data_IF_950140600952
#
_entry.id   IF_950140600952
#
_cell.length_a   1.000
_cell.length_b   1.000
_cell.length_c   1.000
_cell.angle_alpha   90.00
_cell.angle_beta   90.00
_cell.angle_gamma   90.00
#
_symmetry.space_group_name_H-M   'P 1'
#
loop_
_entity.id
_entity.type
_entity.pdbx_description
1 polymer ?
#
# COMPACT_ATOMS: atom_id res chain seq x y z
N UNK A 1 -7.40 -46.68 -7.53
CA UNK A 1 -8.01 -45.30 -6.50
C UNK A 1 -7.15 -44.29 -7.47
N UNK A 2 -8.14 -43.39 -8.12
CA UNK A 2 -7.46 -42.03 -8.66
C UNK A 2 -7.27 -41.02 -7.57
N UNK A 3 -5.76 -41.02 -7.67
CA UNK A 3 -5.45 -39.81 -6.57
C UNK A 3 -5.94 -38.71 -7.47
N UNK A 4 -7.05 -37.85 -7.19
CA UNK A 4 -7.40 -36.51 -7.53
C UNK A 4 -6.33 -35.66 -7.64
N UNK A 5 -5.72 -34.96 -8.44
CA UNK A 5 -4.57 -34.44 -8.71
C UNK A 5 -5.25 -32.66 -8.01
N UNK A 6 -5.29 -32.35 -6.58
CA UNK A 6 -5.61 -31.42 -5.97
C UNK A 6 -5.00 -30.30 -7.38
N UNK A 7 -5.63 -29.16 -8.00
CA UNK A 7 -5.02 -28.01 -8.06
C UNK A 7 -4.14 -27.47 -7.36
N UNK A 8 -2.98 -27.33 -7.38
CA UNK A 8 -1.96 -26.75 -6.64
C UNK A 8 -1.95 -25.12 -7.08
N UNK A 9 -2.31 -24.35 -5.78
CA UNK A 9 -2.35 -22.88 -5.70
C UNK A 9 -1.02 -22.75 -5.71
N UNK A 10 -0.46 -22.26 -7.12
CA UNK A 10 0.65 -21.30 -6.94
C UNK A 10 1.30 -20.57 -6.30
N UNK A 11 0.32 -19.82 -5.74
CA UNK A 11 0.12 -18.43 -4.84
C UNK A 11 0.65 -18.70 -3.37
N UNK A 12 0.02 -20.03 -2.91
CA UNK A 12 0.49 -20.64 -1.67
C UNK A 12 1.65 -21.26 -1.41
N UNK A 13 2.35 -22.01 -2.29
CA UNK A 13 3.75 -22.29 -2.56
C UNK A 13 4.61 -20.91 -2.38
N UNK A 14 4.23 -20.02 -3.33
CA UNK A 14 4.63 -19.01 -3.08
C UNK A 14 4.71 -17.73 -2.00
N UNK A 15 4.05 -17.99 -1.57
CA UNK A 15 3.39 -17.12 -0.21
C UNK A 15 4.21 -17.81 0.94
N UNK A 16 4.02 -19.45 0.89
CA UNK A 16 4.74 -19.99 2.11
C UNK A 16 6.22 -19.93 1.76
N UNK A 17 7.15 -20.01 1.08
CA UNK A 17 8.22 -19.77 0.34
C UNK A 17 9.07 -18.42 0.65
N UNK A 18 8.35 -17.23 0.81
CA UNK A 18 8.21 -15.79 0.93
C UNK A 18 8.03 -15.48 2.98
N UNK A 19 7.35 -16.27 3.29
CA UNK A 19 7.14 -16.61 4.75
C UNK A 19 8.38 -16.59 5.48
N UNK A 20 8.91 -17.40 4.94
CA UNK A 20 9.75 -18.64 5.18
C UNK A 20 11.22 -18.23 5.22
N UNK A 21 11.34 -17.38 4.37
CA UNK A 21 12.37 -16.29 3.72
C UNK A 21 12.59 -15.07 4.44
N UNK A 22 11.09 -14.97 4.89
CA UNK A 22 11.51 -13.82 6.60
C UNK A 22 11.72 -14.04 7.18
N UNK A 23 11.44 -15.05 8.27
CA UNK A 23 11.80 -16.05 9.17
C UNK A 23 13.38 -15.77 8.83
N UNK A 24 13.79 -16.87 8.21
CA UNK A 24 15.28 -16.67 7.73
C UNK A 24 15.99 -15.31 8.10
N UNK A 25 15.64 -14.07 7.71
CA UNK A 25 15.80 -12.81 7.67
C UNK A 25 16.27 -12.30 9.22
N UNK A 26 14.84 -12.55 9.91
CA UNK A 26 14.29 -12.25 11.29
C UNK A 26 15.22 -12.70 12.27
N UNK A 27 15.79 -14.43 11.69
CA UNK A 27 16.75 -15.26 12.59
C UNK A 27 17.65 -14.66 12.47
N UNK A 28 18.31 -13.78 11.32
CA UNK A 28 19.37 -13.35 10.75
C UNK A 28 20.12 -12.15 11.76
N UNK A 29 18.67 -11.46 11.51
CA UNK A 29 19.02 -10.15 12.28
C UNK A 29 19.10 -10.45 13.80
N UNK A 30 18.52 -11.53 14.30
CA UNK A 30 18.99 -11.65 16.27
C UNK A 30 20.17 -11.76 16.51
N UNK A 31 21.04 -12.67 15.33
CA UNK A 31 22.28 -12.67 15.22
C UNK A 31 23.66 -11.71 14.73
N UNK A 32 23.41 -10.73 13.97
CA UNK A 32 23.49 -9.78 13.22
C UNK A 32 24.97 -8.72 14.13
N UNK A 33 26.10 -8.34 13.38
CA UNK A 33 26.84 -8.15 13.68
C UNK A 33 26.12 -6.59 13.87
N UNK A 34 26.38 -4.97 14.61
CA UNK A 34 26.13 -3.80 14.88
C UNK A 34 26.45 -3.18 13.66
N UNK A 35 27.79 -3.81 12.70
CA UNK A 35 28.24 -3.32 11.25
C UNK A 35 27.25 -3.72 10.18
N UNK A 36 26.64 -4.75 9.66
CA UNK A 36 25.73 -5.52 9.00
C UNK A 36 24.23 -4.51 9.07
N UNK A 37 23.68 -4.17 10.50
CA UNK A 37 22.44 -4.11 10.75
C UNK A 37 21.88 -3.57 9.38
N UNK A 38 22.04 -2.61 8.73
CA UNK A 38 21.42 -2.00 7.64
C UNK A 38 21.63 -3.21 6.68
N UNK A 39 22.25 -3.88 6.18
CA UNK A 39 22.03 -5.13 5.19
C UNK A 39 20.79 -6.34 5.87
N UNK A 40 20.60 -6.65 7.07
CA UNK A 40 19.50 -7.11 7.52
C UNK A 40 18.65 -6.63 7.39
N UNK A 41 18.19 -5.35 8.31
CA UNK A 41 16.76 -5.00 7.90
C UNK A 41 16.61 -4.86 6.38
N UNK A 42 17.43 -4.33 5.37
CA UNK A 42 17.07 -4.06 4.09
C UNK A 42 16.71 -5.62 3.81
N UNK A 43 17.29 -6.91 4.08
CA UNK A 43 16.86 -8.37 3.90
C UNK A 43 15.57 -8.01 4.20
N UNK A 44 14.80 -7.54 5.88
CA UNK A 44 13.64 -7.60 6.33
C UNK A 44 12.67 -6.97 5.23
N UNK A 45 12.76 -5.97 5.20
CA UNK A 45 11.95 -5.12 4.01
C UNK A 45 11.68 -6.19 2.65
N UNK A 46 13.15 -6.45 2.20
CA UNK A 46 12.68 -6.92 0.87
C UNK A 46 11.95 -8.40 1.14
N UNK A 47 11.24 -9.02 1.97
CA UNK A 47 10.82 -10.39 2.03
C UNK A 47 9.45 -9.87 2.46
N UNK A 48 9.12 -8.55 2.90
CA UNK A 48 8.10 -8.23 3.43
C UNK A 48 7.30 -7.60 1.94
N UNK A 49 8.33 -6.99 1.39
CA UNK A 49 7.51 -6.31 0.20
C UNK A 49 7.11 -7.58 -1.22
N UNK A 50 8.07 -8.75 -1.08
CA UNK A 50 7.95 -9.85 -1.90
C UNK A 50 6.88 -10.45 -1.26
N UNK A 51 5.89 -10.66 0.30
CA UNK A 51 5.03 -11.41 0.56
C UNK A 51 3.51 -10.25 0.15
N UNK A 52 3.78 -9.09 -0.12
CA UNK A 52 2.59 -8.28 -0.25
C UNK A 52 2.91 -8.03 -1.79
N UNK A 53 3.67 -8.52 -2.14
CA UNK A 53 3.50 -8.39 -4.06
C UNK A 53 3.21 -9.72 -4.48
N UNK A 54 3.55 -11.04 -4.08
CA UNK A 54 2.29 -12.06 -3.94
C UNK A 54 1.14 -12.19 -3.51
N UNK A 55 0.48 -11.44 -2.41
CA UNK A 55 -0.75 -11.15 -2.25
C UNK A 55 -1.70 -10.51 -3.05
N UNK A 56 -1.16 -9.10 -3.58
CA UNK A 56 -1.01 -8.53 -4.61
C UNK A 56 -1.76 -9.40 -5.85
N UNK A 57 -0.74 -10.01 -6.40
CA UNK A 57 -0.46 -10.94 -7.58
C UNK A 57 -1.95 -12.39 -7.18
N UNK A 58 -1.98 -12.79 -6.33
CA UNK A 58 -3.10 -14.09 -5.91
C UNK A 58 -4.01 -13.23 -6.04
N UNK A 59 -4.28 -11.67 -4.84
CA UNK A 59 -5.80 -11.25 -5.08
C UNK A 59 -6.08 -10.65 -6.24
N UNK A 60 -5.34 -10.54 -7.32
CA UNK A 60 -5.36 -10.16 -8.74
C UNK A 60 -6.16 -11.38 -9.56
N UNK A 61 -5.89 -12.76 -9.52
CA UNK A 61 -5.94 -13.07 -10.03
C UNK A 61 -6.96 -14.21 -9.42
N UNK A 62 -7.59 -13.94 -8.48
CA UNK A 62 -9.04 -14.55 -8.05
C UNK A 62 -10.09 -13.22 -8.15
N UNK A 63 -10.16 -12.36 -8.88
CA UNK A 63 -10.78 -11.31 -8.80
C UNK A 63 -11.02 -10.59 -7.43
N UNK A 64 -10.44 -10.42 -6.46
CA UNK A 64 -11.07 -10.06 -5.06
C UNK A 64 -10.00 -8.87 -4.58
N UNK A 65 -11.50 -7.95 -5.37
CA UNK A 65 -10.97 -6.03 -4.81
C UNK A 65 -10.53 -5.33 -6.74
N UNK A 66 -11.11 -5.73 -7.10
CA UNK A 66 -10.95 -4.33 -8.42
C UNK A 66 -11.67 -3.02 -7.28
N UNK A 67 -11.04 -2.20 -6.97
CA UNK A 67 -11.70 -0.79 -6.88
C UNK A 67 -12.69 -0.82 -8.32
N UNK A 68 -14.46 -0.34 -8.37
CA UNK A 68 -14.67 -0.21 -9.30
C UNK A 68 -14.17 0.80 -10.20
N UNK A 69 -14.19 0.69 -11.23
CA UNK A 69 -13.71 1.62 -11.57
C UNK A 69 -13.78 3.08 -11.80
N UNK A 70 -12.62 4.05 -11.03
CA UNK A 70 -13.54 5.12 -11.18
C UNK A 70 -13.42 5.91 -12.29
N UNK A 71 -14.75 5.95 -12.56
CA UNK A 71 -15.39 6.18 -13.73
C UNK A 71 -14.67 7.84 -13.81
N UNK A 72 -14.46 7.98 -15.16
CA UNK A 72 -13.99 9.44 -15.21
C UNK A 72 -14.74 10.58 -14.73
N UNK A 73 -14.60 11.22 -13.45
CA UNK A 73 -15.58 12.42 -13.17
C UNK A 73 -15.72 13.17 -13.86
N UNK A 74 -17.12 12.72 -14.47
CA UNK A 74 -17.57 13.54 -15.42
C UNK A 74 -17.30 15.20 -15.39
N UNK A 75 -16.89 15.51 -16.26
CA UNK A 75 -16.06 16.81 -16.97
C UNK A 75 -17.04 17.49 -15.90
N UNK A 76 -16.74 18.56 -15.22
CA UNK A 76 -17.95 19.34 -14.85
C UNK A 76 -18.27 20.36 -15.99
N UNK A 77 -19.30 20.35 -16.50
CA UNK A 77 -19.76 21.30 -17.73
C UNK A 77 -19.59 22.30 -17.48
N UNK A 78 -18.84 23.38 -18.14
CA UNK A 78 -18.55 24.86 -18.47
C UNK A 78 -19.48 26.07 -18.40
N UNK A 79 -20.78 25.79 -17.76
CA UNK A 79 -21.63 26.79 -18.09
C UNK A 79 -22.27 26.60 -16.29
N UNK A 80 -22.11 27.30 -15.32
CA UNK A 80 -22.89 28.59 -14.38
C UNK A 80 -22.32 28.84 -13.61
N UNK A 81 -22.25 30.40 -13.55
CA UNK A 81 -21.80 31.59 -13.33
C UNK A 81 -22.42 32.14 -11.87
N UNK A 82 -21.83 31.92 -11.16
CA UNK A 82 -22.08 31.69 -9.64
C UNK A 82 -21.39 33.11 -8.92
N UNK A 83 -22.39 33.66 -9.14
CA UNK A 83 -22.54 35.16 -7.68
C UNK A 83 -22.53 34.66 -6.71
N UNK A 84 -21.32 34.44 -5.63
CA UNK A 84 -21.90 35.10 -4.28
C UNK A 84 -20.59 35.74 -3.92
N UNK A 85 -21.06 36.54 -3.99
CA UNK A 85 -20.26 37.92 -2.82
C UNK A 85 -20.44 37.16 -1.36
N UNK A 86 -19.32 36.86 -0.95
CA UNK A 86 -18.89 37.00 0.78
C UNK A 86 -18.55 38.23 1.58
N UNK A 87 -19.16 38.60 2.42
CA UNK A 87 -18.92 40.19 3.25
C UNK A 87 -17.73 39.68 4.09
N UNK A 88 -16.36 39.67 3.78
CA UNK A 88 -15.14 40.03 4.55
C UNK A 88 -15.43 39.97 5.66
N UNK A 89 -16.27 40.14 6.97
CA UNK A 89 -16.25 40.68 8.23
C UNK A 89 -15.35 39.99 9.09
N UNK A 90 -13.89 40.47 8.90
CA UNK A 90 -12.61 39.98 9.73
C UNK A 90 -12.55 41.26 10.60
N UNK A 91 -12.87 41.93 11.82
CA UNK A 91 -12.16 43.33 12.56
C UNK A 91 -10.90 42.45 13.16
N UNK A 92 -9.64 43.43 12.93
CA UNK A 92 -8.17 43.62 13.23
C UNK A 92 -8.13 44.63 14.37
N UNK A 93 -7.84 44.58 15.34
CA UNK A 93 -7.46 45.77 16.12
C UNK A 93 -6.05 45.86 16.34
N UNK A 94 -5.51 46.59 15.75
CA UNK A 94 -4.06 47.79 16.26
C UNK A 94 -3.97 48.65 15.81
N UNK A 95 -3.74 49.80 16.93
CA UNK A 95 -3.73 50.92 16.54
C UNK A 95 -2.55 51.91 16.00
N UNK A 96 -2.56 52.78 15.32
CA UNK A 96 -1.52 54.15 15.73
C UNK A 96 -0.94 54.74 16.61
N UNK A 97 -0.19 54.81 17.71
CA UNK A 97 0.68 55.90 18.42
C UNK A 97 0.25 57.20 17.78
N UNK A 98 -0.38 58.65 18.53
CA UNK A 98 0.23 59.62 18.76
C UNK A 98 -0.70 60.64 19.66
#
# INVERSE_FOLDING_TARGET
MARQDVPRNPWGDALKAAIDERRQAEEAFQWADTEYLDYHVYRLLAAEEKISLILRQARAAYGIGQPAAILPAATPDPTEPNGESFPTSVGDAHPPSD
#
